data_IF_996913730116
#
_entry.id   IF_996913730116
#
_cell.length_a   1.000
_cell.length_b   1.000
_cell.length_c   1.000
_cell.angle_alpha   90.00
_cell.angle_beta   90.00
_cell.angle_gamma   90.00
#
_symmetry.space_group_name_H-M   'P 1'
#
loop_
_entity.id
_entity.type
_entity.pdbx_description
1 polymer ?
#
# COMPACT_ATOMS: atom_id res chain seq x y z
N UNK A 1 -5.34 7.69 -8.74
CA UNK A 1 -5.24 9.67 -8.37
C UNK A 1 -3.50 9.40 -8.22
N UNK A 2 -3.26 10.57 -7.93
CA UNK A 2 -1.67 10.92 -7.74
C UNK A 2 -2.05 11.82 -6.34
N UNK A 3 -1.30 11.48 -5.53
CA UNK A 3 -1.31 11.93 -3.79
C UNK A 3 -0.03 12.98 -3.90
N UNK A 4 -0.61 14.64 -3.45
CA UNK A 4 0.68 15.52 -3.44
C UNK A 4 1.43 14.64 -2.41
N UNK A 5 1.10 14.30 -1.31
CA UNK A 5 2.49 13.84 -0.40
C UNK A 5 2.56 12.69 0.08
N UNK A 6 3.59 11.74 -0.28
CA UNK A 6 4.06 10.75 0.05
C UNK A 6 4.21 10.14 1.84
N UNK A 7 4.45 8.74 2.24
CA UNK A 7 4.94 8.82 3.58
C UNK A 7 5.74 7.28 3.36
N UNK A 8 6.93 7.72 4.19
CA UNK A 8 8.26 6.47 3.73
C UNK A 8 7.32 5.72 5.48
N UNK A 9 7.05 4.35 5.13
CA UNK A 9 6.77 3.02 5.71
C UNK A 9 7.85 2.60 5.94
N UNK A 10 8.43 2.19 7.38
CA UNK A 10 9.47 0.64 7.80
C UNK A 10 8.80 -0.44 6.89
N UNK A 11 9.83 -1.28 7.12
CA UNK A 11 9.21 -3.12 6.99
C UNK A 11 8.33 -3.07 7.93
N UNK A 12 8.07 -3.44 8.81
CA UNK A 12 7.32 -3.82 9.78
C UNK A 12 6.01 -3.46 9.46
N UNK A 13 5.91 -1.80 9.44
CA UNK A 13 4.42 -1.38 8.48
C UNK A 13 4.18 -1.60 7.00
N UNK A 14 5.32 -2.13 6.22
CA UNK A 14 4.86 -2.25 4.59
C UNK A 14 4.70 -3.78 4.65
N UNK A 15 4.79 -4.38 5.76
CA UNK A 15 4.36 -5.73 5.67
C UNK A 15 2.94 -6.00 6.31
N UNK A 16 2.17 -5.21 7.02
CA UNK A 16 0.89 -4.94 7.32
C UNK A 16 0.02 -4.51 6.45
N UNK A 17 0.63 -3.06 5.60
CA UNK A 17 0.14 -2.38 4.55
C UNK A 17 0.01 -3.16 3.25
N UNK A 18 0.68 -4.12 3.05
CA UNK A 18 0.88 -4.55 1.49
C UNK A 18 -0.73 -5.84 2.47
N UNK A 19 -0.71 -6.59 3.46
CA UNK A 19 -1.50 -7.61 3.58
C UNK A 19 -3.00 -6.82 3.52
N UNK A 20 -2.96 -5.45 3.90
CA UNK A 20 -3.95 -4.99 4.12
C UNK A 20 -4.93 -4.51 2.09
N UNK A 21 -3.39 -4.25 1.38
CA UNK A 21 -4.17 -3.43 0.43
C UNK A 21 -4.24 -4.90 -0.55
N UNK A 22 -3.74 -6.04 -0.14
CA UNK A 22 -3.90 -7.58 -0.69
C UNK A 22 -5.91 -8.03 -0.39
N UNK A 23 -6.11 -7.94 1.01
CA UNK A 23 -7.57 -8.02 1.33
C UNK A 23 -8.61 -7.01 0.85
N UNK A 24 -8.21 -5.70 0.53
CA UNK A 24 -8.72 -5.03 -0.43
C UNK A 24 -9.01 -5.28 -1.77
N UNK A 25 -7.57 -5.61 -2.81
CA UNK A 25 -8.12 -6.48 -3.84
C UNK A 25 -8.66 -7.37 -3.83
N UNK A 26 -8.86 -8.10 -3.50
CA UNK A 26 -9.38 -9.43 -2.70
C UNK A 26 -11.21 -9.26 -2.88
N UNK A 27 -11.54 -8.00 -2.62
CA UNK A 27 -12.58 -7.76 -1.85
C UNK A 27 -13.39 -7.15 -3.46
N UNK A 28 -14.65 -8.20 -3.50
CA UNK A 28 -15.69 -7.72 -5.05
C UNK A 28 -15.99 -6.55 -5.15
N UNK A 29 -16.19 -5.99 -3.66
CA UNK A 29 -16.82 -4.73 -3.75
C UNK A 29 -16.28 -3.65 -3.94
N UNK A 30 -14.78 -3.91 -3.98
CA UNK A 30 -13.64 -2.76 -3.96
C UNK A 30 -13.22 -2.79 -5.24
N UNK A 31 -13.26 -1.10 -6.11
CA UNK A 31 -13.00 -1.21 -7.61
C UNK A 31 -11.35 -0.73 -7.50
N UNK A 32 -10.93 0.21 -6.68
CA UNK A 32 -9.76 0.69 -6.85
C UNK A 32 -9.51 1.35 -5.76
N UNK A 33 -8.12 1.21 -5.65
CA UNK A 33 -7.28 1.34 -3.80
C UNK A 33 -6.43 2.13 -4.20
N UNK A 34 -6.04 3.09 -3.40
CA UNK A 34 -5.03 4.54 -3.55
C UNK A 34 -4.63 4.93 -2.43
N UNK A 35 -3.44 4.95 -2.13
CA UNK A 35 -2.34 5.10 -0.68
C UNK A 35 -1.44 5.80 -1.34
N UNK A 36 -0.73 6.54 -0.30
CA UNK A 36 0.68 7.57 -0.27
C UNK A 36 1.36 7.29 0.75
N UNK A 37 1.31 5.66 0.66
CA UNK A 37 2.54 5.06 1.73
C UNK A 37 3.44 4.88 0.51
N UNK A 38 4.88 5.53 0.99
CA UNK A 38 6.16 5.28 0.70
C UNK A 38 6.56 3.71 1.02
N UNK A 39 6.87 2.84 0.27
CA UNK A 39 7.57 1.53 0.26
C UNK A 39 9.17 1.88 0.61
N UNK A 40 9.80 0.79 1.75
CA UNK A 40 11.19 0.69 1.71
C UNK A 40 11.50 0.39 0.33
N UNK A 41 12.92 0.59 -0.22
CA UNK A 41 13.36 0.17 -1.32
C UNK A 41 13.82 -1.54 -1.48
N UNK A 42 13.32 -2.05 -2.29
CA UNK A 42 13.38 -3.64 -1.90
C UNK A 42 12.22 -3.98 -1.42
N UNK A 43 11.08 -3.85 -1.53
CA UNK A 43 10.34 -4.13 -0.96
C UNK A 43 8.89 -4.95 -1.79
N UNK A 44 9.67 -4.16 -3.58
CA UNK A 44 8.68 -4.86 -4.64
C UNK A 44 9.44 -5.86 -5.22
N UNK A 45 9.95 -6.56 -5.19
CA UNK A 45 11.02 -7.77 -5.10
C UNK A 45 11.15 -9.05 -5.00
#
# INVERSE_FOLDING_TARGET
MIPDTETAINEDDAKKFQKMLDLLEDDDDVQEVYHNAEFPEGWDE
#
